data_IF_417665658471
#
_entry.id   IF_417665658471
#
_cell.length_a   1.000
_cell.length_b   1.000
_cell.length_c   1.000
_cell.angle_alpha   90.00
_cell.angle_beta   90.00
_cell.angle_gamma   90.00
#
_symmetry.space_group_name_H-M   'P 1'
#
loop_
_entity.id
_entity.type
_entity.pdbx_description
1 polymer ?
#
# COMPACT_ATOMS: atom_id res chain seq x y z
N UNK A 1 3.34 -17.81 -10.49
CA UNK A 1 3.46 -19.41 -11.26
C UNK A 1 2.02 -19.76 -11.90
N UNK A 2 0.72 -19.48 -11.47
CA UNK A 2 -0.53 -20.29 -11.54
C UNK A 2 -0.56 -19.21 -12.85
N UNK A 3 -0.62 -17.91 -13.08
CA UNK A 3 -1.06 -16.98 -14.39
C UNK A 3 0.13 -17.26 -15.21
N UNK A 4 1.05 -17.68 -14.96
CA UNK A 4 2.55 -18.17 -16.42
C UNK A 4 1.44 -19.40 -16.66
N UNK A 5 1.59 -20.65 -15.51
CA UNK A 5 1.41 -22.06 -16.15
C UNK A 5 -0.14 -22.01 -17.16
N UNK A 6 -1.43 -20.95 -16.45
CA UNK A 6 -2.33 -20.94 -17.65
C UNK A 6 -2.54 -20.04 -19.24
N UNK A 7 -1.58 -18.88 -19.05
CA UNK A 7 -0.96 -18.15 -19.75
C UNK A 7 -0.11 -18.96 -21.30
N UNK A 8 0.00 -20.11 -21.27
CA UNK A 8 0.62 -20.87 -21.99
C UNK A 8 1.79 -21.15 -22.30
N UNK A 9 2.46 -20.02 -21.31
CA UNK A 9 4.23 -19.54 -20.90
C UNK A 9 4.55 -18.32 -22.05
N UNK A 10 3.99 -17.86 -22.38
CA UNK A 10 3.67 -16.46 -23.12
C UNK A 10 3.84 -15.22 -22.42
N UNK A 11 4.76 -14.36 -22.04
CA UNK A 11 5.22 -12.95 -21.53
C UNK A 11 4.25 -12.15 -21.93
N UNK A 12 3.47 -12.18 -23.22
CA UNK A 12 3.04 -11.13 -23.50
C UNK A 12 1.81 -10.44 -22.86
N UNK A 13 1.18 -11.40 -22.17
CA UNK A 13 0.26 -11.46 -21.34
C UNK A 13 -0.13 -11.18 -19.84
N UNK A 14 1.70 -10.88 -19.69
CA UNK A 14 1.71 -10.70 -18.03
C UNK A 14 2.02 -9.18 -17.81
N UNK A 15 0.63 -8.47 -17.81
CA UNK A 15 0.74 -6.57 -17.84
C UNK A 15 0.43 -7.03 -15.65
N UNK A 16 1.71 -5.97 -15.32
CA UNK A 16 1.92 -6.38 -13.81
C UNK A 16 0.26 -4.42 -13.48
N UNK A 17 0.09 -4.68 -12.38
CA UNK A 17 -0.84 -4.12 -11.82
C UNK A 17 -2.00 -4.39 -12.17
N UNK A 18 -3.09 -3.24 -11.56
CA UNK A 18 -4.69 -3.60 -11.75
C UNK A 18 -5.58 -4.73 -13.20
N UNK A 19 -4.46 -4.66 -14.13
CA UNK A 19 -4.78 -5.39 -15.53
C UNK A 19 -4.50 -6.86 -15.31
N UNK A 20 -3.49 -6.99 -14.10
CA UNK A 20 -3.59 -8.49 -13.71
C UNK A 20 -4.46 -9.11 -12.99
N UNK A 21 -5.23 -8.53 -12.09
CA UNK A 21 -6.18 -9.34 -11.49
C UNK A 21 -7.84 -8.64 -12.21
N UNK A 22 -7.62 -7.60 -13.06
CA UNK A 22 -8.99 -7.88 -13.69
C UNK A 22 -8.97 -8.07 -15.04
N UNK A 23 -8.15 -8.10 -15.68
CA UNK A 23 -8.10 -9.09 -17.52
C UNK A 23 -7.46 -10.20 -17.25
N UNK A 24 -6.25 -10.46 -16.57
CA UNK A 24 -5.83 -11.92 -16.66
C UNK A 24 -6.19 -12.73 -15.94
N UNK A 25 -6.54 -12.65 -14.51
CA UNK A 25 -6.96 -13.07 -13.25
C UNK A 25 -8.67 -14.13 -13.60
N UNK A 26 -9.76 -13.34 -14.24
CA UNK A 26 -11.18 -13.94 -14.92
C UNK A 26 -10.65 -14.40 -15.94
N UNK A 27 -9.44 -14.46 -17.21
CA UNK A 27 -9.20 -15.26 -17.77
C UNK A 27 -8.95 -16.58 -17.74
N UNK A 28 -8.14 -16.93 -16.53
CA UNK A 28 -7.39 -17.97 -15.63
C UNK A 28 -8.88 -18.99 -15.38
N UNK A 29 -9.25 -18.02 -14.52
CA UNK A 29 -10.59 -18.71 -14.31
C UNK A 29 -11.53 -19.05 -14.87
N UNK A 30 -12.03 -18.59 -16.10
CA UNK A 30 -12.53 -19.04 -17.34
C UNK A 30 -12.00 -20.21 -17.86
N UNK A 31 -10.98 -20.87 -17.85
CA UNK A 31 -10.27 -21.89 -18.18
C UNK A 31 -10.40 -22.86 -17.40
N UNK A 32 -10.60 -22.88 -16.46
CA UNK A 32 -11.52 -23.92 -15.48
C UNK A 32 -12.29 -24.13 -15.19
N UNK A 33 -12.57 -25.45 -14.83
CA UNK A 33 -13.90 -26.67 -15.07
C UNK A 33 -14.88 -26.08 -13.74
N UNK A 34 -14.41 -25.49 -12.90
CA UNK A 34 -15.26 -24.95 -11.79
C UNK A 34 -14.41 -23.17 -11.03
N UNK A 35 -14.32 -22.70 -12.93
CA UNK A 35 -13.25 -21.56 -12.81
C UNK A 35 -14.62 -20.01 -11.98
N UNK A 36 -15.93 -20.20 -12.31
CA UNK A 36 -16.79 -19.33 -11.85
C UNK A 36 -17.12 -19.35 -10.26
N UNK A 37 -16.90 -20.23 -9.93
CA UNK A 37 -17.26 -20.69 -8.21
C UNK A 37 -15.96 -20.20 -7.73
N UNK A 38 -14.71 -20.27 -8.25
CA UNK A 38 -13.60 -19.75 -7.48
C UNK A 38 -13.03 -18.34 -7.83
N UNK A 39 -13.51 -17.67 -9.23
CA UNK A 39 -13.33 -16.41 -9.32
C UNK A 39 -14.49 -15.63 -8.41
N UNK A 40 -15.65 -15.87 -8.28
CA UNK A 40 -16.50 -15.13 -7.54
C UNK A 40 -16.05 -15.37 -5.83
N UNK A 41 -15.59 -16.08 -5.09
CA UNK A 41 -14.66 -16.53 -4.16
C UNK A 41 -13.21 -15.28 -3.90
N UNK A 42 -12.92 -15.54 -4.85
CA UNK A 42 -11.59 -15.04 -5.37
C UNK A 42 -12.13 -13.13 -5.18
N UNK A 43 -12.76 -12.67 -6.15
CA UNK A 43 -13.17 -11.13 -6.12
C UNK A 43 -13.98 -11.06 -4.86
N UNK A 44 -14.56 -11.52 -4.15
CA UNK A 44 -15.09 -11.46 -2.98
C UNK A 44 -14.28 -11.27 -1.86
N UNK A 45 -13.07 -12.21 -1.89
CA UNK A 45 -12.10 -12.11 -0.70
C UNK A 45 -11.23 -10.69 -0.80
N UNK A 46 -10.70 -10.57 -2.60
CA UNK A 46 -10.77 -9.39 -2.75
C UNK A 46 -11.11 -8.17 -2.72
N UNK A 47 -12.60 -8.40 -2.53
CA UNK A 47 -13.02 -6.73 -2.53
C UNK A 47 -13.19 -6.44 -0.87
N UNK A 48 -13.42 -7.30 -0.29
CA UNK A 48 -13.28 -7.30 1.63
C UNK A 48 -11.90 -7.39 1.77
N UNK A 49 -10.50 -7.90 1.27
CA UNK A 49 -9.08 -7.21 1.77
C UNK A 49 -9.09 -5.79 1.67
N UNK A 50 -9.58 -4.93 -0.11
CA UNK A 50 -9.56 -4.14 -0.21
C UNK A 50 -10.23 -2.83 0.73
N UNK A 51 -11.62 -3.31 1.05
CA UNK A 51 -12.14 -2.35 2.18
C UNK A 51 -11.80 -2.41 3.54
N UNK A 52 -11.43 -3.54 3.74
CA UNK A 52 -10.24 -3.14 5.56
C UNK A 52 -9.34 -2.13 4.87
N UNK A 53 -8.71 -2.70 4.15
CA UNK A 53 -7.15 -1.51 3.89
C UNK A 53 -7.74 0.10 3.81
N UNK A 54 -8.90 0.01 2.68
CA UNK A 54 -9.28 1.23 2.66
C UNK A 54 -9.46 2.51 3.82
N UNK A 55 -10.67 1.22 4.92
CA UNK A 55 -11.02 1.83 6.34
C UNK A 55 -9.90 2.10 7.08
N UNK A 56 -9.05 1.36 7.17
CA UNK A 56 -7.38 1.10 8.19
C UNK A 56 -6.99 2.82 7.74
N UNK A 57 -6.55 3.04 6.06
CA UNK A 57 -5.61 4.17 6.02
C UNK A 57 -6.45 5.64 5.98
N UNK A 58 -7.70 5.01 5.36
CA UNK A 58 -9.02 6.34 5.66
C UNK A 58 -8.76 6.93 7.24
N UNK A 59 -9.23 5.91 8.60
CA UNK A 59 -8.60 6.08 9.73
C UNK A 59 -7.48 6.44 10.22
N UNK A 60 -6.22 6.21 9.63
CA UNK A 60 -4.97 6.79 10.16
C UNK A 60 -5.09 8.21 10.01
N UNK A 61 -5.60 8.61 8.46
CA UNK A 61 -5.21 9.64 8.37
C UNK A 61 -5.95 10.80 8.64
N UNK A 62 -7.58 10.44 8.98
CA UNK A 62 -8.66 11.12 9.87
C UNK A 62 -8.09 11.48 11.36
N UNK A 63 -7.48 10.39 11.88
CA UNK A 63 -6.69 10.57 13.39
C UNK A 63 -5.43 11.39 12.78
N UNK A 64 -4.97 11.76 12.16
CA UNK A 64 -3.28 12.53 11.53
C UNK A 64 -4.32 13.74 11.67
N UNK A 65 -5.28 13.90 10.73
CA UNK A 65 -5.74 15.69 10.46
C UNK A 65 -6.24 15.94 11.95
N UNK A 66 -7.65 15.20 12.76
CA UNK A 66 -7.94 15.40 13.75
C UNK A 66 -6.71 16.10 15.18
N UNK A 67 -5.50 15.52 14.99
CA UNK A 67 -4.69 16.07 15.84
C UNK A 67 -3.74 17.16 15.57
N UNK A 68 -3.36 17.37 14.30
CA UNK A 68 -2.59 17.84 13.57
C UNK A 68 -3.62 19.83 13.21
N UNK A 69 -5.05 19.37 13.00
CA UNK A 69 -5.84 20.68 13.08
C UNK A 69 -6.52 20.80 14.11
N UNK A 70 -6.88 19.74 15.09
CA UNK A 70 -7.65 20.16 16.20
C UNK A 70 -8.86 20.43 15.63
N UNK A 71 -9.46 19.49 14.77
CA UNK A 71 -10.64 19.88 14.38
C UNK A 71 -11.69 18.53 14.82
N UNK A 72 -13.08 18.53 14.39
CA UNK A 72 -13.67 17.60 14.96
C UNK A 72 -13.87 16.18 13.79
N UNK A 73 -13.87 14.86 14.83
CA UNK A 73 -13.57 13.77 13.81
C UNK A 73 -14.87 13.98 12.78
N UNK A 74 -16.16 14.51 12.64
CA UNK A 74 -17.13 14.40 11.49
C UNK A 74 -16.62 15.32 10.33
N UNK A 75 -16.13 16.44 10.68
CA UNK A 75 -15.27 17.33 9.58
C UNK A 75 -13.90 16.64 9.08
N UNK A 76 -13.07 16.04 9.76
CA UNK A 76 -12.28 15.45 9.37
C UNK A 76 -12.45 14.17 8.28
N UNK A 77 -13.63 13.91 8.42
CA UNK A 77 -13.99 12.22 7.78
C UNK A 77 -15.01 13.46 6.50
N UNK A 78 -15.38 13.71 6.28
CA UNK A 78 -15.79 14.81 5.45
C UNK A 78 -14.95 15.18 4.50
N UNK A 79 -13.35 15.93 4.80
CA UNK A 79 -12.41 16.58 4.01
C UNK A 79 -11.71 15.05 3.44
N UNK A 80 -11.53 14.54 4.25
CA UNK A 80 -10.82 13.12 3.51
C UNK A 80 -11.36 12.30 2.48
N UNK A 81 -13.11 11.91 2.84
CA UNK A 81 -13.55 11.66 1.96
C UNK A 81 -13.83 12.23 1.12
N UNK A 82 -13.92 13.71 0.61
CA UNK A 82 -13.72 14.94 -1.05
C UNK A 82 -12.83 14.49 -1.33
N UNK A 83 -11.98 14.65 -0.39
CA UNK A 83 -9.75 14.08 -1.23
C UNK A 83 -9.95 13.14 -1.94
N UNK A 84 -10.37 12.10 -1.10
CA UNK A 84 -10.82 10.22 -1.58
C UNK A 84 -11.40 10.68 -3.07
N UNK A 85 -12.78 11.07 -2.97
CA UNK A 85 -13.72 11.16 -4.14
C UNK A 85 -13.02 12.33 -5.24
N UNK A 86 -11.90 13.06 -4.97
CA UNK A 86 -11.52 13.97 -6.06
C UNK A 86 -10.47 13.14 -6.88
N UNK A 87 -9.11 12.80 -6.14
CA UNK A 87 -8.25 12.08 -6.15
C UNK A 87 -8.38 11.12 -7.24
N UNK A 88 -9.36 9.91 -6.32
CA UNK A 88 -10.07 8.82 -7.22
C UNK A 88 -10.75 8.67 -8.31
N UNK A 89 -11.59 9.87 -8.57
CA UNK A 89 -11.96 10.09 -9.97
C UNK A 89 -10.79 10.72 -10.48
N UNK A 90 -10.16 11.32 -10.73
CA UNK A 90 -8.47 11.57 -11.24
C UNK A 90 -8.09 10.09 -11.71
N UNK A 91 -7.97 9.61 -10.78
CA UNK A 91 -7.42 8.35 -11.24
C UNK A 91 -8.51 7.43 -12.23
N UNK A 92 -9.37 7.12 -11.18
CA UNK A 92 -10.36 6.59 -12.50
C UNK A 92 -10.28 6.61 -14.11
N UNK A 93 -10.57 7.92 -14.46
CA UNK A 93 -10.96 8.98 -15.24
C UNK A 93 -9.34 8.65 -16.49
N UNK A 94 -8.11 8.54 -15.76
CA UNK A 94 -7.16 8.53 -16.02
C UNK A 94 -6.62 6.22 -17.17
N UNK A 95 -7.68 6.01 -16.83
CA UNK A 95 -8.00 4.58 -17.13
C UNK A 95 -9.11 4.32 -18.42
N UNK A 96 -10.10 5.53 -18.36
CA UNK A 96 -11.25 5.60 -19.46
C UNK A 96 -11.12 6.87 -20.14
N UNK A 97 -11.51 7.91 -19.70
CA UNK A 97 -11.36 9.45 -20.46
C UNK A 97 -10.43 9.97 -21.26
N UNK A 98 -9.80 9.74 -20.20
CA UNK A 98 -8.43 10.57 -19.76
C UNK A 98 -6.99 9.68 -19.85
N UNK A 99 -7.11 8.24 -20.91
CA UNK A 99 -6.17 7.57 -20.98
C UNK A 99 -4.75 8.13 -22.09
N UNK A 100 -4.97 9.39 -22.87
CA UNK A 100 -3.94 10.20 -23.72
C UNK A 100 -3.38 11.06 -22.26
N UNK A 101 -3.85 11.36 -21.48
CA UNK A 101 -3.19 11.99 -20.72
C UNK A 101 -2.17 11.38 -19.98
N UNK A 102 -1.10 11.25 -19.84
CA UNK A 102 0.31 10.99 -19.25
C UNK A 102 1.16 11.64 -18.54
N UNK A 103 1.20 11.68 -17.18
CA UNK A 103 2.25 12.43 -15.85
C UNK A 103 3.26 11.78 -16.50
N UNK A 104 3.98 12.54 -16.74
CA UNK A 104 6.16 11.96 -17.19
C UNK A 104 5.92 10.68 -17.92
N UNK A 105 4.58 10.41 -18.98
CA UNK A 105 4.95 9.17 -19.58
C UNK A 105 3.94 7.95 -18.51
N UNK A 106 3.52 8.14 -17.77
CA UNK A 106 3.16 7.04 -16.77
C UNK A 106 1.19 7.52 -16.81
N UNK A 107 0.40 6.64 -16.66
CA UNK A 107 -0.90 6.77 -16.61
C UNK A 107 -0.78 7.63 -14.98
N UNK A 108 -2.18 8.05 -14.89
CA UNK A 108 -2.20 9.07 -13.23
C UNK A 108 -2.21 8.19 -12.30
N UNK A 109 -2.67 6.82 -12.42
CA UNK A 109 -2.83 5.81 -11.16
C UNK A 109 -1.71 5.13 -10.86
N UNK A 110 -0.67 5.29 -11.88
CA UNK A 110 0.58 4.58 -11.93
C UNK A 110 1.78 5.73 -11.96
N UNK A 111 1.76 6.55 -11.86
CA UNK A 111 2.13 7.80 -11.31
C UNK A 111 1.90 8.63 -9.72
N UNK A 112 0.44 8.16 -9.16
CA UNK A 112 0.48 7.84 -7.60
C UNK A 112 1.14 6.86 -7.04
N UNK A 113 0.96 5.92 -7.88
CA UNK A 113 1.57 4.71 -7.16
C UNK A 113 3.14 4.82 -7.18
N UNK A 114 3.49 5.18 -8.14
CA UNK A 114 5.43 5.56 -7.92
C UNK A 114 5.58 6.90 -7.01
N UNK A 115 4.51 7.24 -6.77
CA UNK A 115 4.90 8.98 -6.07
C UNK A 115 5.24 8.62 -5.00
N UNK A 116 3.94 7.16 -4.15
CA UNK A 116 3.27 6.85 -2.50
C UNK A 116 4.81 5.70 -3.00
N UNK A 117 4.71 4.95 -3.09
CA UNK A 117 5.54 4.11 -2.88
C UNK A 117 7.33 4.09 -3.42
N UNK A 118 7.48 4.56 -4.22
CA UNK A 118 8.72 4.83 -4.41
C UNK A 118 9.32 5.81 -4.15
N UNK A 119 8.69 7.19 -3.95
CA UNK A 119 9.70 8.21 -2.98
C UNK A 119 8.62 8.60 -1.58
N UNK A 120 7.30 8.75 -1.53
CA UNK A 120 7.18 8.71 -0.22
C UNK A 120 7.47 7.75 0.90
N UNK A 121 6.93 6.45 0.90
CA UNK A 121 7.21 5.48 1.66
C UNK A 121 8.64 5.22 1.84
N UNK A 122 9.83 5.23 0.91
CA UNK A 122 11.25 5.28 1.33
C UNK A 122 11.77 6.75 2.50
N UNK A 123 11.43 7.67 2.32
CA UNK A 123 11.80 9.07 2.93
C UNK A 123 10.83 8.91 4.24
N UNK A 124 9.55 8.40 4.12
CA UNK A 124 9.16 8.13 5.46
C UNK A 124 9.63 6.90 6.68
N UNK A 125 9.92 5.89 6.02
CA UNK A 125 10.46 5.12 6.49
C UNK A 125 11.90 5.06 7.09
N UNK A 126 12.88 6.05 6.35
CA UNK A 126 13.93 6.73 6.86
C UNK A 126 14.08 7.74 7.34
N UNK A 127 12.59 8.89 7.50
CA UNK A 127 12.45 9.53 8.79
C UNK A 127 11.82 8.77 9.86
N UNK A 128 10.79 7.72 10.21
CA UNK A 128 11.11 6.74 11.31
C UNK A 128 12.23 6.67 11.72
N UNK A 129 13.27 6.25 11.44
CA UNK A 129 14.61 5.41 11.22
C UNK A 129 15.05 6.12 12.05
N UNK A 130 15.46 7.40 11.48
CA UNK A 130 16.14 8.88 12.43
C UNK A 130 15.65 9.13 13.63
N UNK A 131 13.78 9.32 13.65
CA UNK A 131 13.51 9.18 14.83
C UNK A 131 13.41 8.62 15.88
N UNK A 132 13.97 7.37 15.28
CA UNK A 132 14.11 6.55 16.31
C UNK A 132 15.71 6.55 17.14
N UNK A 133 16.51 6.57 16.03
CA UNK A 133 17.91 6.56 16.64
C UNK A 133 18.64 7.97 17.23
N UNK A 134 17.43 9.52 16.50
CA UNK A 134 18.04 10.75 17.75
C UNK A 134 17.39 10.87 18.44
N UNK A 135 15.94 10.77 18.35
CA UNK A 135 14.43 11.32 19.07
C UNK A 135 14.05 10.18 20.14
N UNK A 136 13.88 9.14 19.95
CA UNK A 136 13.07 8.53 20.60
C UNK A 136 14.01 7.78 21.67
N UNK A 137 15.44 7.13 21.20
CA UNK A 137 16.79 6.31 21.27
C UNK A 137 16.09 4.62 21.94
N UNK A 138 16.75 3.86 21.57
CA UNK A 138 16.73 2.47 21.99
C UNK A 138 16.27 1.88 23.31
N UNK A 139 16.47 3.21 24.16
CA UNK A 139 16.05 2.46 25.73
C UNK A 139 14.99 2.69 26.15
N UNK A 140 14.36 3.73 25.06
CA UNK A 140 12.92 3.99 25.55
C UNK A 140 12.45 2.86 25.33
N UNK A 141 12.45 2.48 23.58
CA UNK A 141 11.51 1.24 23.10
C UNK A 141 12.14 0.12 23.59
N UNK A 142 13.26 0.03 24.66
CA UNK A 142 14.03 -1.19 25.19
C UNK A 142 12.90 -1.30 26.65
N UNK A 143 12.54 -0.48 27.23
CA UNK A 143 11.93 0.21 28.55
C UNK A 143 10.31 -0.44 28.29
N UNK A 144 9.79 -0.10 27.13
CA UNK A 144 8.39 0.14 26.44
C UNK A 144 8.45 -2.00 26.01
N UNK A 145 8.97 -2.28 26.18
CA UNK A 145 9.34 -3.84 25.10
C UNK A 145 9.09 -4.61 26.60
N UNK A 146 9.93 -4.40 27.78
CA UNK A 146 10.10 -4.74 28.60
C UNK A 146 8.72 -4.66 29.59
N UNK A 147 8.19 -3.70 29.33
CA UNK A 147 6.87 -4.17 30.10
C UNK A 147 5.70 -5.34 29.80
N UNK A 148 5.75 -5.95 28.18
CA UNK A 148 5.04 -6.79 28.26
C UNK A 148 5.61 -8.40 27.87
N UNK A 149 6.92 -8.23 27.82
CA UNK A 149 7.67 -9.12 27.79
C UNK A 149 9.30 -9.07 27.66
N UNK A 150 10.46 -9.62 28.00
CA UNK A 150 11.41 -10.06 28.13
C UNK A 150 12.46 -9.65 26.53
N UNK A 151 13.11 -8.56 26.29
CA UNK A 151 13.37 -8.16 25.10
C UNK A 151 15.00 -9.00 24.75
N UNK A 152 14.83 -10.69 24.78
CA UNK A 152 16.10 -11.50 24.05
C UNK A 152 17.02 -10.87 23.32
N UNK A 153 16.88 -10.11 22.41
CA UNK A 153 17.32 -9.55 21.22
C UNK A 153 17.42 -8.57 20.87
N UNK A 154 17.82 -7.32 21.83
CA UNK A 154 18.07 -6.15 21.94
C UNK A 154 18.98 -6.08 20.85
N UNK A 155 20.08 -6.59 20.91
CA UNK A 155 21.60 -5.96 20.23
C UNK A 155 21.38 -6.46 18.83
N UNK A 156 20.50 -7.29 18.33
CA UNK A 156 20.25 -7.82 17.06
C UNK A 156 18.90 -6.68 16.12
N UNK A 157 18.06 -6.35 17.13
CA UNK A 157 17.51 -4.98 16.68
C UNK A 157 18.66 -3.87 16.69
N UNK A 158 18.89 -3.28 17.57
CA UNK A 158 19.94 -2.28 17.33
C UNK A 158 20.21 -2.12 16.35
N UNK A 159 21.33 -3.12 15.63
CA UNK A 159 22.09 -3.52 14.93
C UNK A 159 21.58 -3.35 13.71
N UNK A 160 19.96 -4.05 13.62
CA UNK A 160 19.17 -4.16 11.70
C UNK A 160 18.45 -2.70 12.05
N UNK A 161 18.18 -1.46 13.48
CA UNK A 161 17.95 -0.57 12.74
C UNK A 161 18.75 0.52 12.85
N UNK A 162 20.21 0.68 13.41
CA UNK A 162 21.27 1.44 13.11
C UNK A 162 21.75 1.68 11.28
N UNK A 163 21.67 0.29 10.97
CA UNK A 163 22.69 -0.21 10.21
C UNK A 163 21.47 -1.07 8.76
N UNK A 164 21.35 -1.88 9.22
CA UNK A 164 20.88 -2.95 8.22
C UNK A 164 19.21 -2.29 7.08
N UNK A 165 18.26 -1.40 8.34
CA UNK A 165 17.38 -0.61 8.19
C UNK A 165 17.62 0.24 7.37
N UNK A 166 18.66 1.55 7.01
CA UNK A 166 18.70 2.12 6.54
C UNK A 166 19.23 2.00 5.10
N UNK A 167 20.10 1.39 4.76
CA UNK A 167 20.57 0.86 4.09
C UNK A 167 19.97 -0.22 2.84
N UNK A 168 18.78 -0.99 3.42
CA UNK A 168 18.01 -1.68 2.68
C UNK A 168 17.14 -0.74 1.94
N UNK A 169 16.53 0.31 2.73
CA UNK A 169 15.64 1.37 2.40
C UNK A 169 16.47 2.38 0.89
N UNK A 170 17.44 2.74 1.09
CA UNK A 170 18.39 3.23 0.14
C UNK A 170 18.88 2.50 -1.32
N UNK A 171 18.77 0.88 -0.95
CA UNK A 171 19.12 0.33 -2.18
C UNK A 171 17.36 -0.20 -3.17
#
# INVERSE_FOLDING_TARGET
>A
PAVFAFSGGTMENLKAGPSLAFITLPKVFASMEIGGVIGMAFFLMFFFAALTSAISLLETSVSTLQDELHLTRPVCCVLMALLMVVLGSCSAFGYGMWDHVLLFGMQILDFFDFLTNSIMMPIAALATCFLILKVVGFKRIADEVQISSVFHRRKVYEFFMKYLAPVCILV
#
